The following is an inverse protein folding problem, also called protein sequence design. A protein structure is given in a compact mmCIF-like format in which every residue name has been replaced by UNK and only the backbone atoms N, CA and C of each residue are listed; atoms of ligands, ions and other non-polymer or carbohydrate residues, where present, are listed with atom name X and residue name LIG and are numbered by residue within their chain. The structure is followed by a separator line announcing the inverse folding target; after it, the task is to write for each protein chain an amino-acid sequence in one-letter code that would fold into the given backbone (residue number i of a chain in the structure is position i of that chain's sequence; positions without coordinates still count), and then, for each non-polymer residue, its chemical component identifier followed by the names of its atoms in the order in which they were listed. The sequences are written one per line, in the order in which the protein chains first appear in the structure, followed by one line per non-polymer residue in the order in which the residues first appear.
data_IF_309146084275
#
_entry.id   IF_309146084275
#
_cell.length_a   1.000
_cell.length_b   1.000
_cell.length_c   1.000
_cell.angle_alpha   90.00
_cell.angle_beta   90.00
_cell.angle_gamma   90.00
#
_symmetry.space_group_name_H-M   'P 1'
#
loop_
_entity.id
_entity.type
_entity.pdbx_description
1 polymer ?
#
# COMPACT_ATOMS: atom_id res chain seq x y z
N UNK A 1 -41.40 -4.98 2.00
CA UNK A 1 -40.23 -5.49 2.96
C UNK A 1 -38.92 -4.21 2.31
N UNK A 2 -37.96 -3.39 2.74
CA UNK A 2 -37.04 -2.49 1.82
C UNK A 2 -35.88 -3.47 2.21
N UNK A 3 -35.21 -3.32 1.22
CA UNK A 3 -34.06 -3.71 1.11
C UNK A 3 -33.31 -2.67 1.57
N UNK A 4 -32.59 -2.87 2.38
CA UNK A 4 -31.91 -1.95 3.44
C UNK A 4 -30.43 -1.63 2.44
N UNK A 5 -30.12 -0.62 2.24
CA UNK A 5 -29.05 0.15 0.63
C UNK A 5 -27.79 -0.31 1.76
N UNK A 6 -27.02 -1.00 0.76
CA UNK A 6 -25.86 -1.40 0.66
C UNK A 6 -24.84 -0.37 0.94
N UNK A 7 -24.37 -0.01 2.29
CA UNK A 7 -23.19 1.02 2.14
C UNK A 7 -22.06 0.50 1.95
N UNK A 8 -22.01 0.93 0.04
CA UNK A 8 -20.65 0.41 -0.58
C UNK A 8 -19.69 2.18 -0.13
N UNK A 9 -19.26 2.02 1.17
CA UNK A 9 -18.10 3.58 1.18
C UNK A 9 -16.95 2.43 0.61
N UNK A 10 -16.55 3.27 -0.50
CA UNK A 10 -15.04 3.18 -1.01
C UNK A 10 -13.89 3.61 -0.29
N UNK A 11 -13.25 2.93 0.55
CA UNK A 11 -12.04 3.07 1.41
C UNK A 11 -11.56 4.09 1.12
N UNK A 12 -10.66 4.83 1.40
CA UNK A 12 -9.85 5.86 1.52
C UNK A 12 -8.47 5.56 0.78
N UNK A 13 -7.90 6.05 -0.55
CA UNK A 13 -6.82 5.57 -1.31
C UNK A 13 -6.67 4.23 -1.74
N UNK A 14 -8.77 3.60 -1.83
CA UNK A 14 -8.05 1.97 -2.97
C UNK A 14 -8.15 2.40 -4.59
N UNK A 15 -8.71 4.03 -4.97
CA UNK A 15 -8.57 4.16 -6.15
C UNK A 15 -6.75 4.49 -6.60
N UNK A 16 -6.03 5.12 -5.71
CA UNK A 16 -4.43 4.87 -5.45
C UNK A 16 -3.48 3.65 -6.16
N UNK A 17 -4.11 2.85 -5.01
CA UNK A 17 -3.69 1.39 -5.36
C UNK A 17 -3.81 0.69 -6.64
N UNK A 18 -5.07 0.61 -7.00
CA UNK A 18 -5.44 0.17 -8.28
C UNK A 18 -4.61 1.30 -9.55
N UNK A 19 -4.86 2.52 -9.36
CA UNK A 19 -4.26 3.11 -10.32
C UNK A 19 -2.54 2.76 -10.45
N UNK A 20 -1.56 2.58 -9.29
CA UNK A 20 -0.40 2.20 -9.31
C UNK A 20 -0.60 1.10 -9.87
N UNK A 21 -0.69 -0.35 -9.34
CA UNK A 21 -1.27 -1.83 -10.08
C UNK A 21 -1.06 -1.89 -11.28
N UNK A 22 -1.96 -0.69 -11.94
CA UNK A 22 -2.31 -0.46 -13.43
C UNK A 22 -1.20 0.04 -14.17
N UNK A 23 -1.03 1.13 -13.52
CA UNK A 23 0.15 1.81 -14.35
C UNK A 23 1.34 0.41 -14.32
N UNK A 24 2.10 -0.40 -13.48
CA UNK A 24 3.03 -0.75 -13.01
C UNK A 24 2.72 -2.61 -13.94
N UNK A 25 1.57 -2.60 -14.03
CA UNK A 25 0.52 -4.07 -14.75
C UNK A 25 1.03 -3.35 -16.37
N UNK A 26 0.68 -2.28 -17.05
CA UNK A 26 0.77 -1.89 -18.02
C UNK A 26 2.23 -1.58 -18.23
N UNK A 27 3.44 -0.97 -17.51
CA UNK A 27 4.53 -1.32 -17.33
C UNK A 27 5.30 -2.27 -18.04
N UNK A 28 5.51 -3.23 -17.56
CA UNK A 28 6.02 -4.89 -17.00
C UNK A 28 5.16 -5.68 -17.94
N UNK A 29 3.71 -5.46 -18.64
CA UNK A 29 3.41 -6.45 -19.55
C UNK A 29 3.23 -7.69 -18.92
N UNK A 30 3.21 -8.61 -17.19
CA UNK A 30 2.79 -9.63 -17.10
C UNK A 30 2.26 -10.46 -17.70
N UNK A 31 2.84 -11.79 -18.14
CA UNK A 31 1.96 -12.96 -18.50
C UNK A 31 0.88 -13.64 -17.87
N UNK A 32 0.93 -12.90 -16.10
CA UNK A 32 -0.24 -13.21 -15.30
C UNK A 32 -0.26 -11.96 -14.35
N UNK A 33 -1.54 -11.92 -14.60
CA UNK A 33 -1.36 -10.63 -13.61
C UNK A 33 -1.66 -10.26 -12.16
N UNK A 34 -2.62 -11.91 -11.75
CA UNK A 34 -3.15 -12.22 -10.59
C UNK A 34 -1.89 -12.55 -9.53
N UNK A 35 -0.78 -13.19 -10.55
CA UNK A 35 0.82 -13.22 -10.00
C UNK A 35 1.31 -12.34 -9.78
N UNK A 36 1.32 -11.08 -10.64
CA UNK A 36 1.92 -10.13 -10.66
C UNK A 36 1.67 -8.98 -9.25
N UNK A 37 -0.30 -9.06 -9.38
CA UNK A 37 -0.68 -7.82 -8.31
C UNK A 37 -0.27 -8.93 -6.96
N UNK A 38 -0.19 -9.96 -6.76
CA UNK A 38 0.09 -10.70 -5.48
C UNK A 38 1.14 -10.42 -5.24
N UNK A 39 2.35 -10.12 -5.93
CA UNK A 39 3.71 -10.02 -5.63
C UNK A 39 4.10 -8.31 -5.66
N UNK A 40 3.43 -7.31 -6.17
CA UNK A 40 2.96 -6.19 -6.14
C UNK A 40 2.63 -5.74 -4.82
N UNK A 41 1.65 -6.16 -4.01
CA UNK A 41 1.25 -5.67 -2.92
C UNK A 41 1.77 -6.42 -2.08
N UNK A 42 2.58 -7.53 -1.87
CA UNK A 42 3.37 -7.81 -0.71
C UNK A 42 5.17 -7.15 -0.88
N UNK A 43 5.30 -6.54 -1.97
CA UNK A 43 6.40 -5.26 -2.13
C UNK A 43 5.87 -4.18 -1.23
N UNK A 44 4.62 -3.98 -1.50
CA UNK A 44 4.45 -2.75 -1.37
C UNK A 44 4.16 -2.79 0.50
N UNK A 45 3.87 -3.58 0.61
CA UNK A 45 3.37 -4.10 2.01
C UNK A 45 5.42 -4.09 2.68
N UNK A 46 5.87 -4.70 2.23
CA UNK A 46 7.11 -4.93 3.34
C UNK A 46 7.78 -3.47 2.87
N UNK A 47 7.68 -2.54 2.25
CA UNK A 47 7.99 -1.07 1.91
C UNK A 47 7.73 -0.38 2.95
N UNK A 48 6.00 -0.48 3.09
CA UNK A 48 5.45 0.53 4.17
C UNK A 48 6.30 -0.61 5.83
N UNK A 49 6.36 -1.44 5.72
CA UNK A 49 6.93 -1.46 7.48
C UNK A 49 8.64 -1.63 7.41
N UNK A 50 9.14 -1.19 6.36
CA UNK A 50 10.36 -0.99 5.95
C UNK A 50 10.78 0.75 6.55
N UNK A 51 9.62 1.58 5.89
CA UNK A 51 9.36 3.06 6.33
C UNK A 51 8.95 3.24 8.12
N UNK A 52 8.04 2.23 8.03
CA UNK A 52 7.89 2.68 9.45
C UNK A 52 8.60 2.22 10.68
N UNK A 53 9.81 1.41 10.27
CA UNK A 53 10.92 1.17 11.24
C UNK A 53 11.52 2.15 10.89
N UNK A 54 11.95 2.80 9.83
CA UNK A 54 12.74 4.37 9.59
C UNK A 54 12.27 5.17 10.59
N UNK A 55 10.95 4.98 10.44
CA UNK A 55 10.56 6.65 10.95
C UNK A 55 10.31 6.09 13.07
N UNK A 56 10.18 5.28 13.02
CA UNK A 56 11.07 4.60 14.98
C UNK A 56 11.74 5.09 14.43
N UNK A 57 12.89 4.76 14.69
CA UNK A 57 14.59 4.86 14.59
C UNK A 57 15.33 6.18 14.38
N UNK A 58 14.35 7.19 13.25
CA UNK A 58 14.93 8.27 13.07
C UNK A 58 14.23 9.12 14.25
N UNK A 59 12.56 8.81 14.72
CA UNK A 59 12.30 9.46 16.06
C UNK A 59 12.89 8.87 17.44
N UNK A 60 13.72 7.65 17.03
CA UNK A 60 14.95 7.25 18.41
C UNK A 60 16.05 7.65 18.38
N UNK A 61 16.43 8.46 18.05
CA UNK A 61 17.81 9.49 17.40
C UNK A 61 17.57 10.78 17.30
N UNK A 62 16.62 11.47 17.01
CA UNK A 62 16.35 12.78 17.13
C UNK A 62 15.89 13.31 18.86
N UNK A 63 15.72 11.92 19.06
CA UNK A 63 15.43 12.20 21.16
C UNK A 63 17.07 12.16 21.81
N UNK A 64 17.81 11.61 21.31
CA UNK A 64 19.06 11.18 21.77
C UNK A 64 19.97 12.97 22.08
N UNK A 65 19.30 14.36 22.86
CA UNK A 65 20.46 15.10 23.40
C UNK A 65 21.84 14.51 23.66
N UNK A 66 22.52 15.65 22.54
CA UNK A 66 24.08 15.93 22.60
C UNK A 66 23.90 16.68 24.16
N UNK A 67 24.72 15.92 24.95
CA UNK A 67 25.15 16.06 26.16
C UNK A 67 26.56 16.08 26.18
#
# INVERSE_FOLDING_TARGET
MSIPPRNTTIPDGLAILLEALSRAAFRHHPENLIDFASLFFDELRQFRSNMDNLIKEFRRTKGGKCK
#
